data_IF_286354458787
#
_entry.id   IF_286354458787
#
_cell.length_a   1.000
_cell.length_b   1.000
_cell.length_c   1.000
_cell.angle_alpha   90.00
_cell.angle_beta   90.00
_cell.angle_gamma   90.00
#
_symmetry.space_group_name_H-M   'P 1'
#
loop_
_entity.id
_entity.type
_entity.pdbx_description
1 polymer ?
#
# COMPACT_ATOMS: atom_id res chain seq x y z
N UNK A 1 -26.98 -1.75 -21.17
CA UNK A 1 -26.81 -2.23 -19.84
C UNK A 1 -25.10 -1.88 -19.47
N UNK A 2 -25.14 -1.29 -18.34
CA UNK A 2 -24.13 -0.54 -17.49
C UNK A 2 -23.25 -1.82 -17.24
N UNK A 3 -22.42 -2.60 -17.21
CA UNK A 3 -21.80 -3.45 -16.65
C UNK A 3 -21.50 -3.00 -15.39
N UNK A 4 -21.89 -3.39 -14.88
CA UNK A 4 -21.79 -2.97 -13.32
C UNK A 4 -20.41 -3.59 -12.88
N UNK A 5 -19.42 -2.93 -12.54
CA UNK A 5 -17.89 -2.76 -11.98
C UNK A 5 -17.94 -3.89 -10.91
N UNK A 6 -17.10 -5.08 -10.25
CA UNK A 6 -17.36 -5.77 -9.21
C UNK A 6 -17.09 -4.67 -8.01
N UNK A 7 -17.43 -5.70 -7.40
CA UNK A 7 -16.87 -4.97 -5.73
C UNK A 7 -15.42 -4.91 -5.30
N UNK A 8 -14.95 -3.85 -5.30
CA UNK A 8 -14.05 -3.74 -4.71
C UNK A 8 -13.14 -4.79 -4.07
N UNK A 9 -12.14 -5.32 -3.58
CA UNK A 9 -11.40 -6.14 -2.75
C UNK A 9 -11.06 -5.34 -1.59
N UNK A 10 -11.29 -5.73 0.04
CA UNK A 10 -10.64 -4.89 0.95
C UNK A 10 -9.78 -5.34 1.96
N UNK A 11 -8.82 -4.51 2.06
CA UNK A 11 -7.28 -4.87 2.62
C UNK A 11 -7.39 -3.73 4.05
N UNK A 12 -6.97 -3.98 4.88
CA UNK A 12 -6.54 -3.65 6.33
C UNK A 12 -5.07 -3.34 6.26
N UNK A 13 -5.05 -1.88 6.61
CA UNK A 13 -3.97 -1.31 6.75
C UNK A 13 -3.73 -1.09 8.88
N UNK A 14 -2.72 -2.02 8.85
CA UNK A 14 -1.84 -2.00 10.44
C UNK A 14 -1.89 -1.10 10.93
N UNK A 15 -1.76 -0.81 12.51
CA UNK A 15 -1.02 0.91 13.21
C UNK A 15 0.50 -0.45 13.28
N UNK A 16 1.54 0.64 13.14
CA UNK A 16 2.79 0.37 13.25
C UNK A 16 3.93 1.35 14.08
N UNK A 17 3.29 2.28 14.64
CA UNK A 17 3.62 4.13 14.49
C UNK A 17 3.32 3.67 16.21
N UNK A 18 4.33 4.60 17.03
CA UNK A 18 3.74 4.87 18.64
C UNK A 18 2.76 5.76 18.69
N UNK A 19 1.50 5.81 19.64
CA UNK A 19 0.77 5.99 19.26
C UNK A 19 -1.01 6.04 18.58
N UNK A 20 -0.03 5.05 17.49
CA UNK A 20 -1.55 4.94 16.42
C UNK A 20 -2.32 3.86 17.03
N UNK A 21 -2.23 2.74 18.37
CA UNK A 21 -3.55 2.32 18.33
C UNK A 21 -4.12 2.83 19.41
N UNK A 22 -4.95 3.71 19.32
CA UNK A 22 -5.60 4.64 20.64
C UNK A 22 -5.03 5.01 21.42
N UNK A 23 -3.44 5.69 21.12
CA UNK A 23 -2.41 6.29 22.08
C UNK A 23 -1.16 5.23 22.37
N UNK A 24 -1.75 3.92 22.46
CA UNK A 24 -0.78 2.89 22.75
C UNK A 24 0.00 2.66 21.81
N UNK A 25 1.35 2.06 21.71
CA UNK A 25 2.79 1.98 20.51
C UNK A 25 1.95 0.58 20.58
N UNK A 26 1.88 -0.16 19.21
CA UNK A 26 1.71 -1.06 18.67
C UNK A 26 2.53 -2.46 18.87
N UNK A 27 2.47 -3.36 19.57
CA UNK A 27 3.54 -4.87 20.16
C UNK A 27 2.99 -5.72 18.72
N UNK A 28 4.36 -6.09 18.41
CA UNK A 28 4.15 -7.08 17.66
C UNK A 28 2.68 -8.19 17.87
N UNK A 29 2.50 -8.54 19.19
CA UNK A 29 1.63 -9.24 19.28
C UNK A 29 0.29 -8.59 19.09
N UNK A 30 0.09 -7.58 19.07
CA UNK A 30 -1.53 -6.48 18.41
C UNK A 30 -1.15 -6.95 17.27
N UNK A 31 -0.07 -6.08 16.48
CA UNK A 31 -0.16 -6.58 15.06
C UNK A 31 -0.16 -7.62 14.68
N UNK A 32 0.05 -9.03 14.77
CA UNK A 32 -0.21 -10.27 14.63
C UNK A 32 -1.37 -10.80 14.56
N UNK A 33 -2.29 -10.40 16.03
CA UNK A 33 -3.60 -10.72 16.41
C UNK A 33 -4.41 -9.71 15.30
N UNK A 34 -4.21 -8.58 14.83
CA UNK A 34 -5.17 -7.79 14.20
C UNK A 34 -5.26 -9.06 12.60
N UNK A 35 -3.86 -8.81 12.08
CA UNK A 35 -3.78 -9.25 11.26
C UNK A 35 -4.34 -10.78 10.70
N UNK A 36 -3.90 -11.62 11.82
CA UNK A 36 -4.82 -12.71 11.66
C UNK A 36 -6.46 -12.50 11.51
N UNK A 37 -7.09 -11.96 12.50
CA UNK A 37 -8.59 -11.44 13.18
C UNK A 37 -8.50 -10.82 11.55
N UNK A 38 -8.36 -10.55 10.78
CA UNK A 38 -7.99 -9.41 9.35
C UNK A 38 -8.36 -10.36 8.53
N UNK A 39 -7.55 -11.45 8.65
CA UNK A 39 -7.56 -12.56 7.30
C UNK A 39 -9.07 -13.65 8.02
N UNK A 40 -9.65 -13.85 9.27
CA UNK A 40 -10.66 -14.85 10.06
C UNK A 40 -11.51 -14.15 9.70
N UNK A 41 -12.07 -12.81 9.29
CA UNK A 41 -13.27 -12.05 9.05
C UNK A 41 -13.61 -11.72 7.22
N UNK A 42 -12.14 -12.33 6.84
CA UNK A 42 -12.52 -12.19 4.96
C UNK A 42 -11.84 -11.12 4.63
N UNK A 43 -11.02 -9.85 5.09
CA UNK A 43 -10.16 -9.28 4.75
C UNK A 43 -9.47 -9.77 3.54
N UNK A 44 -9.26 -9.46 1.99
CA UNK A 44 -8.08 -9.85 0.98
C UNK A 44 -6.97 -9.41 1.73
N UNK A 45 -6.34 -8.71 1.79
CA UNK A 45 -5.04 -7.97 2.15
C UNK A 45 -4.91 -7.49 3.57
N UNK A 46 -3.86 -7.33 4.10
CA UNK A 46 -2.92 -6.44 4.64
C UNK A 46 -2.33 -5.76 4.02
N UNK A 47 -1.62 -4.56 5.01
CA UNK A 47 -0.97 -3.13 4.29
C UNK A 47 -0.21 -2.69 5.51
N UNK A 48 1.06 -2.49 4.81
CA UNK A 48 1.92 -1.39 6.47
C UNK A 48 2.45 -0.24 5.69
N UNK A 49 2.26 0.96 5.50
CA UNK A 49 3.10 2.10 5.45
C UNK A 49 4.40 1.58 5.68
N UNK A 50 5.03 2.69 4.88
CA UNK A 50 6.82 2.76 5.27
C UNK A 50 7.55 4.30 5.97
N UNK A 51 7.24 4.02 7.13
CA UNK A 51 7.69 5.50 8.21
C UNK A 51 8.77 4.45 8.71
N UNK A 52 9.77 5.54 9.07
CA UNK A 52 10.66 5.15 10.77
C UNK A 52 10.53 5.94 11.38
N UNK A 53 9.56 6.87 11.47
CA UNK A 53 9.26 7.98 12.13
C UNK A 53 8.22 9.36 11.94
N UNK A 54 7.74 9.91 12.92
CA UNK A 54 7.45 11.54 12.87
C UNK A 54 7.83 11.82 13.33
N UNK A 55 9.15 13.25 13.17
CA UNK A 55 9.51 14.15 13.43
C UNK A 55 8.99 15.74 13.57
N UNK A 56 9.24 16.28 14.45
CA UNK A 56 8.95 18.04 14.08
C UNK A 56 10.03 19.17 14.46
N UNK A 57 10.01 19.83 13.87
CA UNK A 57 11.16 21.17 14.29
C UNK A 57 11.65 21.28 15.74
N UNK A 58 10.88 21.17 16.82
CA UNK A 58 11.08 21.03 17.95
C UNK A 58 11.79 19.72 18.81
N UNK A 59 11.83 18.79 17.97
CA UNK A 59 12.62 17.69 17.95
C UNK A 59 11.46 16.48 19.17
N UNK A 60 10.28 17.00 18.94
CA UNK A 60 9.87 15.37 19.31
C UNK A 60 9.53 14.56 18.03
N UNK A 61 9.84 13.75 18.40
CA UNK A 61 9.98 12.37 17.33
C UNK A 61 8.58 10.91 17.78
N UNK A 62 8.15 10.89 17.09
CA UNK A 62 7.30 9.28 17.31
C UNK A 62 7.90 8.13 16.72
N UNK A 63 8.33 7.49 16.53
CA UNK A 63 9.17 6.36 16.42
C UNK A 63 7.75 5.14 15.75
N UNK A 64 8.24 4.72 14.14
CA UNK A 64 7.40 3.33 13.61
C UNK A 64 8.50 2.01 13.83
N UNK A 65 8.03 0.83 13.76
CA UNK A 65 8.55 -0.33 13.85
C UNK A 65 8.81 -0.34 12.03
N UNK A 66 10.06 -0.73 11.75
CA UNK A 66 10.57 -1.29 10.44
C UNK A 66 9.39 -2.02 9.59
N UNK A 67 9.18 -1.49 8.38
CA UNK A 67 7.71 -1.82 7.87
C UNK A 67 8.36 -3.10 7.15
N UNK A 68 9.40 -3.43 6.33
CA UNK A 68 9.74 -4.60 5.50
C UNK A 68 9.78 -5.92 6.78
N UNK A 69 10.91 -5.54 7.47
CA UNK A 69 10.48 -6.59 9.12
C UNK A 69 9.59 -7.29 9.42
N UNK A 70 8.72 -6.26 9.76
CA UNK A 70 6.98 -6.17 9.97
C UNK A 70 6.44 -6.98 9.06
N UNK A 71 6.32 -7.06 7.80
CA UNK A 71 5.91 -7.80 6.62
C UNK A 71 6.09 -8.55 6.58
N UNK A 72 7.74 -9.52 6.60
CA UNK A 72 8.12 -10.58 6.18
C UNK A 72 7.62 -11.42 7.62
N UNK A 73 7.51 -10.87 8.95
CA UNK A 73 7.14 -11.38 9.65
C UNK A 73 5.64 -11.84 9.52
N UNK A 74 4.67 -10.83 8.92
CA UNK A 74 3.35 -11.33 8.90
C UNK A 74 3.40 -12.00 7.83
N UNK A 75 4.00 -12.64 6.35
CA UNK A 75 4.39 -13.31 5.31
C UNK A 75 4.27 -14.51 6.22
N UNK A 76 4.60 -14.51 6.68
CA UNK A 76 5.44 -16.09 7.85
C UNK A 76 4.20 -16.60 8.57
N UNK A 77 3.05 -15.90 9.19
CA UNK A 77 2.79 -16.40 9.77
C UNK A 77 0.92 -15.67 9.63
N UNK A 78 0.53 -15.46 8.25
CA UNK A 78 -0.70 -15.67 7.89
C UNK A 78 -0.76 -16.46 6.58
N UNK A 79 -1.85 -16.78 6.14
CA UNK A 79 -2.25 -18.18 5.07
C UNK A 79 -2.62 -17.40 3.52
N UNK A 80 -3.61 -17.01 3.81
CA UNK A 80 -4.51 -16.40 2.41
C UNK A 80 -4.55 -14.75 1.79
N UNK A 81 -4.07 -13.64 2.95
CA UNK A 81 -4.19 -12.53 2.71
C UNK A 81 -3.62 -11.98 1.92
N UNK A 82 -2.89 -11.42 1.08
CA UNK A 82 -2.25 -10.75 -0.08
C UNK A 82 -1.76 -10.02 1.40
N UNK A 83 0.13 -9.45 0.96
CA UNK A 83 0.59 -8.60 1.83
C UNK A 83 1.49 -7.43 0.99
N UNK A 84 1.38 -6.47 1.83
CA UNK A 84 2.32 -5.73 0.59
C UNK A 84 2.87 -3.78 1.76
N UNK A 85 3.37 -2.85 1.09
CA UNK A 85 3.81 -2.03 1.88
C UNK A 85 2.54 -0.78 0.87
N UNK A 86 2.17 0.74 1.08
CA UNK A 86 1.63 1.12 0.73
C UNK A 86 2.17 2.63 1.26
N UNK A 87 2.96 3.36 0.93
CA UNK A 87 3.91 2.41 -0.11
C UNK A 87 5.26 2.74 0.41
N UNK A 88 6.14 1.84 0.44
CA UNK A 88 7.78 1.88 0.66
C UNK A 88 8.07 2.76 0.18
N UNK A 89 9.02 3.96 0.84
CA UNK A 89 10.06 4.98 0.42
C UNK A 89 10.78 4.24 -0.19
N UNK A 90 10.67 4.07 -1.55
CA UNK A 90 11.89 3.22 -2.23
C UNK A 90 13.43 3.60 -2.02
N UNK A 91 13.51 5.07 -2.05
CA UNK A 91 15.26 5.76 -1.83
C UNK A 91 15.89 5.27 -0.35
N UNK A 92 14.71 4.82 0.20
CA UNK A 92 15.71 4.12 1.60
C UNK A 92 16.81 3.06 1.65
N UNK A 93 16.07 2.57 0.27
CA UNK A 93 16.87 0.87 -0.02
C UNK A 93 17.68 1.12 -1.42
N UNK A 94 18.33 0.30 -1.38
CA UNK A 94 19.46 -0.29 -2.22
C UNK A 94 18.11 -0.86 -3.62
N UNK A 95 18.21 -0.40 -4.64
CA UNK A 95 16.63 -1.10 -5.61
C UNK A 95 17.27 -2.53 -6.08
N UNK A 96 17.95 -2.60 -6.09
CA UNK A 96 18.42 -4.41 -6.50
C UNK A 96 18.80 -5.45 -5.52
N UNK A 97 18.98 -4.59 -4.26
CA UNK A 97 18.63 -5.65 -2.90
C UNK A 97 17.25 -5.62 -2.46
N UNK A 98 16.61 -4.61 -2.84
CA UNK A 98 15.05 -4.56 -2.52
C UNK A 98 14.40 -5.27 -3.20
N UNK A 99 14.63 -5.55 -4.88
CA UNK A 99 14.15 -6.81 -5.68
C UNK A 99 14.64 -7.99 -5.23
N UNK A 100 15.52 -7.86 -4.41
CA UNK A 100 16.00 -9.80 -4.32
C UNK A 100 14.80 -9.77 -2.57
N UNK A 101 14.92 -8.85 -1.69
CA UNK A 101 14.01 -8.78 -0.91
C UNK A 101 12.96 -9.27 -1.29
N UNK A 102 12.13 -8.67 -1.79
CA UNK A 102 10.68 -8.53 -2.73
C UNK A 102 10.58 -10.09 -2.86
N UNK A 103 11.79 -10.64 -4.11
CA UNK A 103 10.98 -12.31 -4.41
C UNK A 103 11.55 -12.97 -2.69
N UNK A 104 12.24 -12.25 -2.56
CA UNK A 104 12.15 -13.72 -0.94
C UNK A 104 11.28 -13.78 -0.27
N UNK A 105 10.30 -12.71 0.30
CA UNK A 105 9.29 -12.32 1.10
C UNK A 105 7.90 -13.16 0.06
N UNK A 106 8.44 -13.15 -1.45
CA UNK A 106 7.28 -13.59 -2.62
C UNK A 106 7.25 -15.31 -2.03
N UNK A 107 8.32 -15.66 -1.89
CA UNK A 107 8.67 -17.48 -1.79
C UNK A 107 8.57 -17.42 -0.01
N UNK A 108 8.42 -16.45 0.38
CA UNK A 108 8.07 -16.57 1.86
C UNK A 108 6.18 -16.58 2.34
N UNK A 109 5.69 -15.80 1.26
CA UNK A 109 4.62 -15.68 1.40
C UNK A 109 3.19 -16.97 0.47
N UNK A 110 4.30 -17.91 -0.42
CA UNK A 110 3.77 -18.36 -1.18
C UNK A 110 3.04 -18.02 -2.30
N UNK A 111 3.30 -16.75 -3.01
CA UNK A 111 3.21 -15.32 -4.24
C UNK A 111 2.27 -14.45 -3.54
N UNK A 112 1.90 -13.91 -2.38
CA UNK A 112 0.73 -13.46 -1.79
C UNK A 112 0.98 -11.93 -1.75
N UNK A 113 2.71 -11.33 -1.90
CA UNK A 113 3.46 -10.34 -2.23
C UNK A 113 2.90 -9.62 -2.91
N UNK A 114 2.66 -8.09 -2.86
CA UNK A 114 2.07 -7.02 -3.81
C UNK A 114 3.36 -6.25 -3.33
N UNK A 115 4.23 -5.28 -4.40
CA UNK A 115 5.31 -4.43 -3.89
C UNK A 115 5.04 -3.29 -4.06
N UNK A 116 4.19 -2.56 -3.16
CA UNK A 116 4.13 -0.77 -3.00
C UNK A 116 4.72 -0.22 -2.95
N UNK A 117 5.23 0.80 -3.61
CA UNK A 117 6.67 1.86 -4.00
C UNK A 117 6.21 3.23 -4.18
N UNK A 118 7.04 4.22 -3.55
CA UNK A 118 6.80 5.60 -3.70
C UNK A 118 7.83 6.18 -3.26
N UNK A 119 8.34 7.29 -3.71
CA UNK A 119 9.60 8.27 -3.85
C UNK A 119 9.72 8.75 -2.36
N UNK A 120 9.04 8.61 -1.47
CA UNK A 120 8.78 9.51 0.26
C UNK A 120 8.50 10.90 -0.24
N UNK A 121 8.04 11.33 1.32
CA UNK A 121 7.92 12.96 1.07
C UNK A 121 7.87 13.62 2.78
N UNK A 122 8.51 12.90 3.54
CA UNK A 122 8.93 13.44 4.92
C UNK A 122 10.71 13.54 5.07
N UNK A 123 10.95 14.71 4.48
CA UNK A 123 11.90 15.16 4.30
C UNK A 123 12.73 14.91 5.79
N UNK A 124 12.24 15.03 7.18
CA UNK A 124 12.95 14.82 8.39
C UNK A 124 13.48 13.31 8.53
N UNK A 125 12.59 12.47 8.23
CA UNK A 125 12.93 10.81 7.85
C UNK A 125 14.19 10.47 7.25
N UNK A 126 14.10 11.12 5.81
CA UNK A 126 15.57 11.14 4.62
C UNK A 126 16.61 11.53 5.71
N UNK A 127 16.53 12.83 6.20
CA UNK A 127 17.59 13.81 6.90
C UNK A 127 18.51 12.59 7.82
N UNK A 128 17.37 12.52 9.23
CA UNK A 128 17.44 11.54 10.14
C UNK A 128 18.50 9.94 10.06
N UNK A 129 18.10 10.09 9.12
CA UNK A 129 18.68 8.25 8.40
C UNK A 129 19.88 8.65 7.78
N UNK A 130 20.17 9.52 7.23
CA UNK A 130 20.78 10.14 6.57
C UNK A 130 21.30 9.57 5.23
N UNK A 131 19.91 9.82 4.16
CA UNK A 131 19.62 9.35 3.21
C UNK A 131 18.96 10.86 2.42
N UNK A 132 19.55 11.03 1.16
CA UNK A 132 19.33 12.35 0.27
C UNK A 132 18.01 12.97 -0.05
N UNK A 133 17.30 13.36 0.49
CA UNK A 133 16.17 13.97 0.19
C UNK A 133 16.26 14.45 -1.39
N UNK A 134 16.80 15.49 -2.02
CA UNK A 134 16.49 16.24 -3.21
C UNK A 134 16.63 15.47 -3.93
N UNK A 135 17.26 14.32 -4.77
CA UNK A 135 17.35 13.48 -5.75
C UNK A 135 16.06 12.39 -5.84
N UNK A 136 15.41 12.11 -4.35
CA UNK A 136 14.51 10.86 -4.30
C UNK A 136 13.38 10.81 -5.61
N UNK A 137 13.49 12.34 -6.67
CA UNK A 137 12.46 11.10 -7.78
C UNK A 137 13.15 10.42 -8.68
N UNK A 138 14.59 10.96 -8.74
CA UNK A 138 15.51 10.45 -9.62
C UNK A 138 15.86 9.12 -9.10
N UNK A 139 16.26 9.45 -8.02
CA UNK A 139 16.41 7.96 -7.33
C UNK A 139 15.17 6.91 -7.50
N UNK A 140 13.71 7.59 -7.24
CA UNK A 140 12.67 6.49 -7.56
C UNK A 140 12.84 5.66 -9.01
N UNK A 141 12.74 6.94 -9.80
CA UNK A 141 12.21 6.75 -11.68
C UNK A 141 13.35 5.29 -11.71
N UNK A 142 15.18 5.37 -11.34
CA UNK A 142 16.32 4.70 -11.20
C UNK A 142 15.87 3.33 -10.90
N UNK A 143 15.65 3.62 -9.29
CA UNK A 143 15.46 2.44 -8.55
C UNK A 143 14.29 1.19 -9.06
N UNK A 144 13.08 2.12 -9.55
CA UNK A 144 11.51 1.01 -10.42
C UNK A 144 11.88 0.94 -11.35
N UNK A 145 12.85 1.29 -12.55
CA UNK A 145 13.21 0.52 -13.55
C UNK A 145 14.24 -0.91 -13.14
N UNK A 146 14.81 -0.80 -12.71
CA UNK A 146 16.12 -1.78 -11.98
C UNK A 146 15.30 -2.77 -11.36
N UNK A 147 14.14 -2.36 -10.43
CA UNK A 147 13.60 -3.30 -9.69
C UNK A 147 12.62 -4.33 -10.53
N UNK A 148 11.51 -3.14 -11.12
CA UNK A 148 10.77 -3.59 -12.47
C UNK A 148 11.61 -5.09 -13.58
N UNK A 149 12.94 -4.32 -13.65
CA UNK A 149 13.86 -5.21 -14.75
C UNK A 149 14.21 -6.74 -14.35
N UNK A 150 14.53 -6.54 -12.81
CA UNK A 150 15.05 -7.72 -12.32
C UNK A 150 13.79 -8.88 -11.87
N UNK A 151 13.09 -7.94 -11.67
CA UNK A 151 11.68 -8.94 -11.20
C UNK A 151 10.39 -9.79 -12.50
N UNK A 152 10.84 -8.36 -13.56
CA UNK A 152 10.27 -9.36 -14.99
C UNK A 152 11.48 -10.09 -15.86
N UNK A 153 12.64 -10.18 -15.41
CA UNK A 153 13.86 -10.43 -16.43
C UNK A 153 14.38 -11.43 -15.87
N UNK A 154 14.74 -11.42 -14.26
CA UNK A 154 15.51 -11.72 -13.73
C UNK A 154 16.64 -11.24 -14.00
N UNK A 155 16.79 -10.45 -14.24
CA UNK A 155 18.31 -9.34 -14.30
C UNK A 155 18.18 -7.74 -14.35
N UNK A 156 18.75 -6.49 -14.39
CA UNK A 156 19.30 -5.89 -14.38
C UNK A 156 20.68 -5.32 -14.57
N UNK A 157 20.75 -4.41 -15.90
CA UNK A 157 21.79 -3.70 -16.25
C UNK A 157 21.73 -1.86 -16.28
N UNK A 158 21.83 -1.41 -15.17
CA UNK A 158 21.04 0.29 -15.46
C UNK A 158 21.97 1.16 -15.36
N UNK A 159 22.20 2.34 -16.16
CA UNK A 159 23.84 3.09 -15.86
C UNK A 159 22.48 4.26 -15.98
N UNK A 160 21.70 4.32 -14.58
CA UNK A 160 21.07 5.70 -14.04
C UNK A 160 21.91 6.55 -13.90
N UNK A 161 20.75 7.83 -13.80
CA UNK A 161 21.72 9.30 -12.84
C UNK A 161 21.96 9.21 -11.62
N UNK A 162 21.29 8.75 -10.97
CA UNK A 162 21.00 7.95 -9.32
C UNK A 162 21.86 7.28 -8.86
N UNK A 163 20.86 5.99 -9.58
CA UNK A 163 21.44 4.36 -9.34
C UNK A 163 21.90 3.40 -10.56
N UNK A 164 22.40 2.66 -10.25
CA UNK A 164 23.08 1.77 -11.36
C UNK A 164 23.23 0.34 -10.59
N UNK A 165 23.25 -0.68 -12.19
CA UNK A 165 23.65 -1.82 -11.77
C UNK A 165 24.15 -2.49 -12.70
N UNK A 166 25.11 -3.38 -12.91
CA UNK A 166 25.85 -4.11 -13.68
C UNK A 166 25.90 -5.78 -13.43
N UNK A 167 24.90 -6.32 -14.77
CA UNK A 167 24.54 -7.80 -14.52
C UNK A 167 24.00 -7.85 -13.24
N UNK A 168 22.98 -7.40 -12.64
CA UNK A 168 22.78 -7.77 -11.33
C UNK A 168 21.64 -8.84 -11.53
N UNK A 169 21.71 -10.19 -10.51
CA UNK A 169 21.00 -11.49 -11.10
C UNK A 169 19.86 -11.52 -10.06
N UNK A 170 18.68 -11.72 -10.25
CA UNK A 170 17.77 -12.22 -9.01
C UNK A 170 17.68 -13.82 -9.48
N UNK A 171 18.38 -14.34 -8.77
CA UNK A 171 18.22 -15.49 -8.60
C UNK A 171 18.57 -16.09 -6.92
N UNK A 172 17.98 -17.04 -6.59
CA UNK A 172 17.01 -17.67 -7.03
C UNK A 172 15.62 -17.27 -7.43
N UNK A 173 14.33 -17.61 -8.17
CA UNK A 173 13.31 -17.26 -8.65
C UNK A 173 12.38 -18.08 -7.45
N UNK A 174 11.51 -17.16 -7.47
CA UNK A 174 10.43 -17.14 -6.74
C UNK A 174 8.86 -17.65 -7.03
N UNK A 175 7.98 -17.86 -6.45
CA UNK A 175 6.92 -18.58 -7.03
C UNK A 175 6.08 -17.89 -7.98
N UNK A 176 6.00 -17.19 -8.57
CA UNK A 176 5.52 -16.26 -9.42
C UNK A 176 6.62 -16.29 -10.96
N UNK A 177 6.44 -16.74 -11.98
CA UNK A 177 8.19 -16.55 -13.04
C UNK A 177 7.94 -15.36 -13.51
N UNK A 178 6.64 -14.66 -13.57
CA UNK A 178 6.46 -13.22 -14.55
C UNK A 178 6.69 -12.48 -13.77
N UNK A 179 7.35 -12.63 -12.06
CA UNK A 179 7.59 -11.70 -11.03
C UNK A 179 6.00 -11.12 -10.64
N UNK A 180 6.24 -10.53 -9.21
CA UNK A 180 5.58 -10.01 -8.24
C UNK A 180 5.13 -8.87 -8.55
N UNK A 181 3.47 -8.58 -8.79
CA UNK A 181 2.91 -7.06 -8.77
C UNK A 181 3.70 -5.94 -8.16
N UNK A 182 3.98 -4.54 -9.03
CA UNK A 182 4.39 -3.98 -8.74
C UNK A 182 3.23 -2.53 -8.10
N UNK A 183 3.05 -2.17 -7.61
CA UNK A 183 2.32 -1.05 -7.19
C UNK A 183 3.20 0.09 -6.74
N UNK A 184 2.04 1.38 -7.52
CA UNK A 184 3.14 2.57 -7.24
C UNK A 184 2.43 3.47 -6.89
N UNK A 185 2.62 4.30 -5.22
CA UNK A 185 1.66 5.39 -5.11
C UNK A 185 1.78 6.56 -5.60
N UNK A 186 1.10 7.23 -6.55
CA UNK A 186 1.30 8.44 -7.64
C UNK A 186 0.28 9.27 -7.62
N UNK A 187 0.16 10.38 -7.40
CA UNK A 187 -0.95 11.92 -7.96
C UNK A 187 -0.29 12.97 -8.82
N UNK A 188 1.09 12.42 -8.91
CA UNK A 188 1.62 13.71 -9.85
C UNK A 188 2.30 13.47 -11.10
N UNK A 189 2.15 14.02 -12.32
CA UNK A 189 2.28 13.73 -13.50
C UNK A 189 3.12 12.71 -13.82
N UNK A 190 4.69 13.24 -13.31
CA UNK A 190 5.78 12.42 -13.43
C UNK A 190 5.69 10.89 -12.97
N UNK A 191 5.17 10.98 -12.19
CA UNK A 191 5.28 9.51 -11.19
C UNK A 191 3.84 9.04 -11.92
N UNK A 192 2.73 9.66 -12.53
CA UNK A 192 1.51 8.83 -12.86
C UNK A 192 1.88 7.84 -14.23
N UNK A 193 2.88 8.98 -15.02
CA UNK A 193 3.39 8.20 -16.27
C UNK A 193 4.20 6.81 -15.70
N UNK A 194 5.24 7.05 -15.01
CA UNK A 194 5.99 5.89 -14.05
C UNK A 194 5.01 4.71 -13.96
N UNK A 195 3.88 4.90 -13.73
CA UNK A 195 2.89 3.75 -13.02
C UNK A 195 2.42 3.48 -14.39
N UNK A 196 2.39 4.31 -15.51
CA UNK A 196 1.70 3.82 -16.68
C UNK A 196 2.36 3.14 -17.21
N UNK A 197 4.03 3.49 -17.40
CA UNK A 197 5.32 2.74 -17.80
C UNK A 197 5.34 1.52 -17.34
N UNK A 198 5.13 0.83 -16.06
CA UNK A 198 6.12 0.05 -14.96
C UNK A 198 5.26 -0.37 -14.02
N UNK A 199 4.31 -0.09 -13.43
CA UNK A 199 3.62 -0.72 -12.59
C UNK A 199 2.51 -1.34 -13.19
N UNK A 200 2.41 -2.52 -12.16
CA UNK A 200 0.96 -3.27 -12.36
C UNK A 200 -0.44 -3.14 -11.72
N UNK A 201 -0.22 -2.38 -10.58
CA UNK A 201 -1.14 -1.24 -9.54
C UNK A 201 -0.75 0.06 -9.40
N UNK A 202 -1.88 0.78 -9.08
CA UNK A 202 -2.03 2.24 -9.12
C UNK A 202 -2.54 2.55 -7.69
N UNK A 203 -1.78 3.37 -6.83
CA UNK A 203 -2.35 3.73 -5.36
C UNK A 203 -2.40 5.59 -5.65
N UNK A 204 -3.93 5.75 -5.40
CA UNK A 204 -4.29 7.41 -5.24
C UNK A 204 -3.97 7.86 -3.85
N UNK A 205 -3.77 7.06 -2.88
CA UNK A 205 -3.61 7.67 -1.38
C UNK A 205 -4.86 7.72 -0.66
N UNK A 206 -4.98 8.34 0.45
CA UNK A 206 -6.33 8.63 0.93
C UNK A 206 -7.66 9.48 -0.29
N UNK A 207 -8.50 8.84 -0.13
CA UNK A 207 -9.61 9.94 -1.28
C UNK A 207 -10.75 9.74 -0.38
N UNK A 208 -11.52 10.85 -0.43
CA UNK A 208 -13.27 10.73 -0.57
C UNK A 208 -13.78 10.58 -1.89
N UNK A 209 -15.12 10.03 -1.61
CA UNK A 209 -15.74 9.42 -2.94
C UNK A 209 -15.64 10.32 -3.76
N UNK A 210 -15.82 11.85 -3.64
CA UNK A 210 -15.82 12.91 -4.44
C UNK A 210 -14.72 13.12 -5.32
N UNK A 211 -12.86 13.00 -4.41
CA UNK A 211 -12.17 13.39 -5.01
C UNK A 211 -11.22 11.99 -6.27
N UNK A 212 -12.23 10.93 -6.04
CA UNK A 212 -11.53 9.79 -6.85
C UNK A 212 -11.90 10.33 -8.46
N UNK A 213 -13.07 10.53 -8.64
CA UNK A 213 -12.74 10.62 -10.24
C UNK A 213 -11.72 11.09 -11.13
N UNK A 214 -11.29 12.58 -10.97
CA UNK A 214 -10.36 13.18 -11.30
C UNK A 214 -9.25 12.07 -11.17
N UNK A 215 -8.35 12.06 -10.28
CA UNK A 215 -7.67 11.06 -10.31
C UNK A 215 -7.72 9.93 -10.90
N UNK A 216 -8.69 9.42 -11.29
CA UNK A 216 -8.97 8.10 -12.17
C UNK A 216 -8.54 8.51 -13.53
N UNK A 217 -9.19 9.87 -13.72
CA UNK A 217 -9.06 10.71 -15.19
C UNK A 217 -7.61 10.60 -15.65
N UNK A 218 -6.77 11.32 -14.45
CA UNK A 218 -5.14 11.13 -14.04
C UNK A 218 -4.62 10.30 -14.70
N UNK A 219 -5.10 9.09 -14.40
CA UNK A 219 -4.11 7.71 -14.80
C UNK A 219 -4.32 7.38 -15.72
N UNK A 220 -6.04 7.16 -15.71
CA UNK A 220 -6.06 6.90 -17.48
C UNK A 220 -5.39 7.14 -18.70
N UNK A 221 -5.25 8.88 -18.55
CA UNK A 221 -4.45 9.19 -20.01
C UNK A 221 -3.19 9.68 -19.65
N UNK A 222 -2.92 9.28 -18.55
CA UNK A 222 -0.97 8.51 -18.25
C UNK A 222 -1.02 7.49 -19.24
N UNK A 223 -1.83 6.28 -18.90
CA UNK A 223 -1.62 5.09 -19.31
C UNK A 223 -1.96 5.09 -21.01
N UNK A 224 -3.01 6.18 -21.67
CA UNK A 224 -3.11 6.38 -22.87
C UNK A 224 -1.97 7.15 -23.54
N UNK A 225 -1.42 8.09 -22.89
CA UNK A 225 -0.25 8.74 -23.86
C UNK A 225 1.03 7.61 -23.34
N UNK A 226 0.96 6.41 -22.19
CA UNK A 226 2.25 5.29 -22.87
C UNK A 226 1.92 4.56 -23.82
N UNK A 227 0.46 4.50 -24.26
CA UNK A 227 0.46 3.27 -25.27
C UNK A 227 -0.44 2.11 -24.74
N UNK A 228 -0.52 2.27 -22.97
CA UNK A 228 -1.03 1.36 -22.01
C UNK A 228 -2.62 1.33 -21.98
N UNK A 229 -3.51 0.22 -22.48
CA UNK A 229 -4.86 -0.04 -22.00
C UNK A 229 -5.21 0.38 -20.71
N UNK A 230 -5.83 1.26 -20.20
CA UNK A 230 -6.00 1.58 -18.47
C UNK A 230 -6.58 0.70 -18.37
N UNK A 231 -7.36 -0.03 -18.79
CA UNK A 231 -7.96 -1.60 -17.70
C UNK A 231 -7.45 -1.90 -17.54
N UNK A 232 -6.01 -2.55 -17.94
CA UNK A 232 -4.64 -3.46 -17.55
C UNK A 232 -4.24 -2.76 -15.78
N UNK A 233 -4.67 -1.55 -15.61
CA UNK A 233 -3.81 -1.50 -14.49
C UNK A 233 -4.91 -1.81 -12.92
N UNK A 234 -4.37 -2.05 -12.28
CA UNK A 234 -5.44 -1.95 -10.97
C UNK A 234 -5.60 -1.14 -10.13
N UNK A 235 -6.39 -0.46 -9.94
CA UNK A 235 -6.73 0.83 -9.09
C UNK A 235 -6.85 0.67 -7.63
N UNK A 236 -6.33 1.35 -6.55
CA UNK A 236 -6.69 1.64 -5.15
C UNK A 236 -6.55 2.79 -4.42
N UNK A 237 -7.49 2.49 -3.65
CA UNK A 237 -7.41 3.90 -2.61
C UNK A 237 -7.47 3.73 -1.49
N UNK A 238 -6.72 4.52 -0.59
CA UNK A 238 -7.24 4.58 1.14
C UNK A 238 -8.49 4.77 1.18
N UNK A 239 -9.04 4.09 2.06
CA UNK A 239 -10.66 4.74 2.77
C UNK A 239 -10.42 4.78 4.52
N UNK A 240 -11.10 6.02 5.03
CA UNK A 240 -10.96 6.32 6.28
C UNK A 240 -11.89 5.32 6.52
N UNK A 241 -12.54 4.54 7.71
CA UNK A 241 -13.77 3.94 8.18
C UNK A 241 -13.51 3.95 9.83
N UNK A 242 -14.59 4.61 9.78
CA UNK A 242 -15.15 4.64 11.47
C UNK A 242 -16.20 3.98 11.91
N UNK A 243 -15.65 2.98 12.62
CA UNK A 243 -16.38 1.89 13.53
C UNK A 243 -17.04 1.87 14.37
N UNK A 244 -17.63 1.29 14.56
CA UNK A 244 -19.10 0.94 16.28
C UNK A 244 -18.25 1.50 17.38
N UNK A 245 -16.50 1.09 17.51
CA UNK A 245 -16.05 0.82 18.49
C UNK A 245 -15.24 2.40 18.83
N UNK A 246 -15.28 3.72 17.79
CA UNK A 246 -14.66 4.44 17.55
C UNK A 246 -15.17 5.32 18.92
N UNK A 247 -14.11 6.08 19.38
CA UNK A 247 -14.82 6.52 20.68
C UNK A 247 -15.16 8.07 20.26
N UNK A 248 -16.02 8.57 21.04
CA UNK A 248 -16.40 9.85 20.72
C UNK A 248 -15.52 11.44 20.38
N UNK A 249 -14.48 11.51 21.35
CA UNK A 249 -13.50 12.75 21.08
C UNK A 249 -12.59 12.39 20.02
N UNK A 250 -12.39 11.27 18.87
CA UNK A 250 -12.08 11.39 18.17
C UNK A 250 -12.60 12.49 17.09
N UNK A 251 -12.04 13.57 16.27
CA UNK A 251 -12.90 14.39 15.61
C UNK A 251 -13.25 13.68 14.31
N UNK A 252 -14.35 13.81 13.67
CA UNK A 252 -14.41 13.43 12.69
C UNK A 252 -13.91 13.71 11.47
N UNK A 253 -13.20 12.93 10.59
CA UNK A 253 -12.49 13.40 9.11
C UNK A 253 -13.99 13.33 8.12
N UNK A 254 -14.06 14.54 7.32
CA UNK A 254 -15.35 14.74 6.10
C UNK A 254 -14.94 13.36 5.08
N UNK A 255 -13.95 12.76 5.22
CA UNK A 255 -13.75 11.99 4.35
C UNK A 255 -13.74 10.18 4.39
N UNK A 256 -14.20 9.83 5.47
CA UNK A 256 -14.26 9.07 6.58
C UNK A 256 -15.55 8.37 6.12
N UNK A 257 -16.30 7.30 6.06
CA UNK A 257 -17.15 6.34 5.90
C UNK A 257 -17.41 5.76 7.34
N UNK A 258 -18.92 6.62 7.53
CA UNK A 258 -19.11 6.16 9.23
C UNK A 258 -20.48 5.41 9.34
N UNK A 259 -21.73 5.43 10.30
CA UNK A 259 -22.48 4.83 10.20
C UNK A 259 -22.82 3.49 11.00
N UNK A 260 -24.04 2.62 10.55
CA UNK A 260 -24.28 1.48 10.53
C UNK A 260 -23.37 0.39 9.68
N UNK A 261 -23.72 -0.60 10.03
CA UNK A 261 -22.59 -1.96 8.81
C UNK A 261 -23.17 -1.79 7.27
N UNK A 262 -24.37 -1.57 6.84
CA UNK A 262 -24.68 -1.71 5.80
C UNK A 262 -24.83 -0.32 4.95
N UNK A 263 -24.67 1.21 5.69
CA UNK A 263 -24.27 2.06 5.38
C UNK A 263 -22.68 2.18 5.00
N UNK A 264 -21.67 1.75 5.56
CA UNK A 264 -20.17 1.68 5.44
C UNK A 264 -20.12 0.86 4.38
N UNK A 265 -20.67 -0.36 4.49
CA UNK A 265 -20.84 -1.26 2.79
C UNK A 265 -21.39 -0.37 2.11
N UNK A 266 -22.53 -0.09 1.75
CA UNK A 266 -22.86 1.07 0.99
C UNK A 266 -21.84 1.50 0.18
N UNK A 267 -21.10 2.86 1.16
CA UNK A 267 -20.09 3.38 0.92
C UNK A 267 -19.14 2.78 0.48
N UNK A 268 -18.50 1.27 1.07
CA UNK A 268 -17.00 0.94 0.38
C UNK A 268 -17.39 0.22 -1.52
N UNK A 269 -18.55 -0.14 -1.32
CA UNK A 269 -19.03 -0.48 -2.99
C UNK A 269 -19.33 0.38 -3.93
N UNK A 270 -19.81 1.89 -3.43
CA UNK A 270 -19.90 2.78 -4.09
C UNK A 270 -18.06 3.17 -4.75
N UNK A 271 -17.04 3.12 -4.04
CA UNK A 271 -15.88 2.89 -4.87
C UNK A 271 -15.58 1.50 -6.03
N UNK A 272 -16.22 0.70 -5.79
CA UNK A 272 -15.91 0.06 -7.03
C UNK A 272 -16.99 0.74 -7.81
N UNK A 273 -17.80 1.13 -8.32
CA UNK A 273 -18.88 1.73 -8.95
C UNK A 273 -17.63 2.97 -9.84
N UNK A 274 -17.00 3.27 -9.04
CA UNK A 274 -16.24 4.56 -9.70
C UNK A 274 -15.19 3.69 -10.10
N UNK A 275 -14.40 2.65 -10.50
CA UNK A 275 -13.78 1.87 -11.49
C UNK A 275 -12.46 1.50 -9.90
N UNK A 276 -12.82 1.82 -8.71
CA UNK A 276 -11.87 1.36 -8.05
C UNK A 276 -11.76 -0.24 -7.50
N UNK A 277 -10.63 -0.83 -7.92
CA UNK A 277 -10.50 -2.45 -7.98
C UNK A 277 -10.28 -2.76 -6.37
N UNK A 278 -9.55 -2.13 -5.61
CA UNK A 278 -9.04 -2.55 -4.09
C UNK A 278 -8.82 -0.92 -3.10
N UNK A 279 -9.52 -1.56 -1.96
CA UNK A 279 -9.21 -0.66 -1.02
C UNK A 279 -8.56 -1.00 0.57
N UNK A 280 -7.64 -0.01 0.34
CA UNK A 280 -6.80 0.22 1.91
C UNK A 280 -7.41 0.79 2.87
N UNK A 281 -8.11 0.05 3.51
CA UNK A 281 -8.83 0.65 4.98
C UNK A 281 -7.67 0.65 6.07
N UNK A 282 -7.69 1.97 6.21
CA UNK A 282 -7.53 2.66 8.18
C UNK A 282 -8.79 3.07 8.97
N UNK A 283 -8.61 1.76 9.69
CA UNK A 283 -10.23 1.65 10.56
C UNK A 283 -9.67 3.07 11.77
N UNK A 284 -11.09 3.46 12.01
CA UNK A 284 -10.86 3.97 13.68
C UNK A 284 -11.98 3.67 14.64
N UNK A 285 -11.75 2.79 16.01
CA UNK A 285 -9.90 2.83 16.14
C UNK A 285 -9.34 1.56 15.17
N UNK A 286 -7.75 1.94 14.99
CA UNK A 286 -6.96 1.22 14.61
C UNK A 286 -6.63 0.04 15.34
N UNK A 287 -6.94 -0.69 15.69
CA UNK A 287 -6.85 -1.45 17.06
C UNK A 287 -7.72 -3.15 17.02
N UNK A 288 -7.29 -4.13 17.65
CA UNK A 288 -8.40 -5.13 17.37
C UNK A 288 -9.53 -4.80 17.89
N UNK A 289 -10.23 -3.76 18.59
CA UNK A 289 -11.65 -3.47 18.75
C UNK A 289 -11.84 -2.69 17.27
N UNK A 290 -11.34 -2.35 16.95
CA UNK A 290 -11.81 -1.36 15.90
C UNK A 290 -12.52 -3.14 14.30
N UNK A 291 -11.27 -3.93 14.45
CA UNK A 291 -11.29 -4.74 13.40
C UNK A 291 -12.81 -6.15 13.34
N UNK A 292 -12.65 -6.16 14.79
CA UNK A 292 -13.96 -7.10 15.75
C UNK A 292 -15.12 -6.24 15.02
N UNK A 293 -15.47 -4.76 15.20
CA UNK A 293 -16.22 -3.65 15.20
C UNK A 293 -16.79 -3.79 13.53
N UNK A 294 -15.75 -4.04 12.78
CA UNK A 294 -15.50 -4.34 11.16
C UNK A 294 -16.18 -5.40 10.46
N UNK A 295 -16.65 -6.73 11.35
CA UNK A 295 -16.56 -7.88 10.78
C UNK A 295 -18.26 -7.57 10.68
N UNK A 296 -19.28 -6.83 11.01
CA UNK A 296 -20.43 -7.02 10.80
C UNK A 296 -20.66 -6.08 8.88
N UNK A 297 -19.66 -5.25 8.63
CA UNK A 297 -19.34 -4.65 7.55
C UNK A 297 -18.83 -5.59 6.46
N UNK A 298 -18.65 -6.23 6.87
CA UNK A 298 -17.20 -7.80 6.10
C UNK A 298 -18.90 -7.92 5.45
N UNK A 299 -19.62 -8.64 6.66
CA UNK A 299 -20.57 -9.47 6.11
C UNK A 299 -22.23 -9.07 5.51
N UNK A 300 -22.13 -7.52 5.98
CA UNK A 300 -22.79 -6.62 5.41
C UNK A 300 -22.67 -6.43 3.58
N UNK A 301 -21.13 -6.49 3.37
CA UNK A 301 -20.55 -6.53 2.34
C UNK A 301 -20.35 -7.19 0.97
N UNK A 302 -20.39 -8.64 1.70
CA UNK A 302 -20.74 -9.41 0.86
C UNK A 302 -21.59 -10.22 0.74
N UNK A 303 -22.68 -9.50 0.95
CA UNK A 303 -24.39 -9.84 0.58
C UNK A 303 -24.91 -8.76 -0.33
N UNK A 304 -24.52 -8.10 -1.18
CA UNK A 304 -24.33 -7.12 -2.22
C UNK A 304 -24.07 -7.48 -3.26
#
# INVERSE_FOLDING_TARGET
MTDAHPSPTLGLNLPYVEGSMDGATPRWADILTMAQRAESIGLSAIWVSDHVGFGDPDGAWSGAWESWTVLTALAASTQTVELGNYVLAAPFRNPALLAKMAETLDEISGGRLILGLGAGWNEIEFTSYGVPFDDRFDRFEDGLRIITDMLRTGRSTHDGRTERTHAARLEPRGPRPSGLPVMVGAARPRMLRLTAELADHWNAGMRGLDEVPPMLTAVDDACRAAGRDPATLTRSVEVLVRTSAARDDIPHDERELAGDPATIAAGLRAYGGLGVDHLQLQLRPNSLAGVDAFAPVMAAFGRG
#
